data_IF_642170820632
#
_entry.id   IF_642170820632
#
_cell.length_a   1.000
_cell.length_b   1.000
_cell.length_c   1.000
_cell.angle_alpha   90.00
_cell.angle_beta   90.00
_cell.angle_gamma   90.00
#
_symmetry.space_group_name_H-M   'P 1'
#
loop_
_entity.id
_entity.type
_entity.pdbx_description
1 polymer ?
#
# COMPACT_ATOMS: atom_id res chain seq x y z
N UNK A 1 -21.25 23.02 19.87
CA UNK A 1 -19.84 22.11 19.71
C UNK A 1 -19.60 21.62 18.55
N UNK A 2 -19.14 22.48 17.62
CA UNK A 2 -19.11 22.39 15.71
C UNK A 2 -18.34 20.97 16.03
N UNK A 3 -18.89 19.98 15.45
CA UNK A 3 -18.08 18.43 15.12
C UNK A 3 -17.31 18.94 13.59
N UNK A 4 -15.93 19.77 13.93
CA UNK A 4 -15.00 19.76 12.66
C UNK A 4 -15.05 18.62 11.87
N UNK A 5 -15.49 18.13 11.10
CA UNK A 5 -14.56 16.71 10.51
C UNK A 5 -13.45 16.74 9.96
N UNK A 6 -12.56 15.64 10.48
CA UNK A 6 -11.23 15.63 10.42
C UNK A 6 -10.72 15.98 8.80
N UNK A 7 -9.12 16.12 8.57
CA UNK A 7 -8.59 16.57 8.03
C UNK A 7 -9.02 16.03 6.61
N UNK A 8 -9.25 14.47 6.84
CA UNK A 8 -9.28 13.11 5.52
C UNK A 8 -10.54 12.79 5.94
N UNK A 9 -11.67 13.85 6.83
CA UNK A 9 -13.09 13.15 6.16
C UNK A 9 -13.07 12.99 4.63
N UNK A 10 -14.26 12.08 4.34
CA UNK A 10 -14.34 11.54 3.11
C UNK A 10 -13.74 11.19 2.19
N UNK A 11 -12.31 10.90 2.42
CA UNK A 11 -10.96 10.53 2.00
C UNK A 11 -10.88 8.93 1.90
N UNK A 12 -10.58 8.59 0.56
CA UNK A 12 -10.27 6.99 0.76
C UNK A 12 -8.78 6.68 -0.14
N UNK A 13 -7.84 6.10 1.22
CA UNK A 13 -6.87 5.51 0.48
C UNK A 13 -6.40 4.30 0.54
N UNK A 14 -5.57 3.74 -0.53
CA UNK A 14 -5.10 2.38 -0.69
C UNK A 14 -4.07 2.31 -0.18
N UNK A 15 -3.81 1.90 1.29
CA UNK A 15 -2.23 1.74 2.20
C UNK A 15 -1.56 0.45 1.57
N UNK A 16 -0.25 0.34 1.12
CA UNK A 16 0.66 -0.52 0.45
C UNK A 16 2.13 -0.62 0.94
N UNK A 17 2.18 -1.94 1.94
CA UNK A 17 3.76 -2.05 2.91
C UNK A 17 3.31 -2.20 4.65
N UNK A 18 2.07 -2.22 4.81
CA UNK A 18 2.00 -2.27 5.99
C UNK A 18 2.73 -3.90 6.53
N UNK A 19 3.60 -4.36 7.52
CA UNK A 19 3.95 -5.56 7.71
C UNK A 19 3.41 -6.05 9.33
N UNK A 20 3.78 -4.69 10.24
CA UNK A 20 2.81 -4.81 11.55
C UNK A 20 2.85 -3.55 12.44
N UNK A 21 2.41 -3.38 13.47
CA UNK A 21 2.01 -2.38 14.34
C UNK A 21 3.05 -0.97 14.05
N UNK A 22 4.25 -1.06 14.01
CA UNK A 22 5.10 -0.28 14.18
C UNK A 22 5.72 -0.02 12.64
N UNK A 23 4.98 -0.78 11.27
CA UNK A 23 5.33 0.04 9.86
C UNK A 23 5.38 1.01 9.77
N UNK A 24 5.91 2.14 9.51
CA UNK A 24 5.83 3.62 9.01
C UNK A 24 4.59 3.89 8.19
N UNK A 25 3.88 2.89 7.26
CA UNK A 25 3.06 2.99 6.47
C UNK A 25 1.78 2.56 7.34
N UNK A 26 1.75 1.53 8.80
CA UNK A 26 0.58 1.75 9.26
C UNK A 26 0.15 2.72 10.04
N UNK A 27 1.36 3.78 10.55
CA UNK A 27 1.39 4.95 11.33
C UNK A 27 0.69 5.82 10.85
N UNK A 28 1.25 5.99 9.70
CA UNK A 28 0.47 7.21 8.78
C UNK A 28 -1.15 6.84 8.28
N UNK A 29 -1.36 5.06 8.71
CA UNK A 29 -2.68 5.07 8.49
C UNK A 29 -3.13 5.09 9.47
N UNK A 30 -3.16 4.88 10.21
CA UNK A 30 -3.82 5.12 11.78
C UNK A 30 -3.87 6.50 11.98
N UNK A 31 -3.03 7.11 11.79
CA UNK A 31 -3.06 8.99 11.55
C UNK A 31 -4.38 9.50 10.34
N UNK A 32 -4.42 8.58 9.57
CA UNK A 32 -5.30 9.42 8.32
C UNK A 32 -6.31 9.25 8.54
N UNK A 33 -6.86 7.74 9.30
CA UNK A 33 -7.53 7.25 9.78
C UNK A 33 -8.55 7.80 11.03
N UNK A 34 -7.37 8.29 11.88
CA UNK A 34 -8.30 9.18 13.06
C UNK A 34 -8.34 10.35 12.95
N UNK A 35 -8.17 11.10 11.54
CA UNK A 35 -9.09 12.23 10.38
C UNK A 35 -10.14 12.43 9.75
N UNK A 36 -10.39 10.83 9.51
CA UNK A 36 -11.92 10.44 9.34
C UNK A 36 -11.69 9.92 7.50
N UNK A 37 -10.22 9.81 7.31
CA UNK A 37 -10.09 8.53 6.01
C UNK A 37 -11.44 7.06 6.19
N UNK A 38 -10.93 6.89 4.88
CA UNK A 38 -11.88 5.38 4.50
C UNK A 38 -10.30 4.44 4.36
N UNK A 39 -9.72 3.69 5.06
CA UNK A 39 -8.58 2.85 4.38
C UNK A 39 -9.06 1.33 3.15
N UNK A 40 -8.34 1.19 2.44
CA UNK A 40 -8.12 -0.02 2.00
C UNK A 40 -6.52 -0.74 1.97
N UNK A 41 -6.47 -1.80 2.46
CA UNK A 41 -4.34 -2.55 2.39
C UNK A 41 -4.55 -3.45 1.36
N UNK A 42 -3.02 -3.66 1.55
CA UNK A 42 -2.77 -4.40 0.52
C UNK A 42 -1.75 -5.32 1.34
N UNK A 43 -1.44 -6.99 1.23
CA UNK A 43 -0.44 -7.56 1.44
C UNK A 43 -0.20 -8.80 0.18
N UNK A 44 1.01 -8.99 0.71
CA UNK A 44 1.69 -10.46 -0.07
C UNK A 44 1.71 -11.71 0.89
N UNK A 45 1.36 -12.87 0.68
CA UNK A 45 1.57 -13.61 1.53
C UNK A 45 0.84 -14.01 2.61
N UNK A 46 0.50 -14.94 3.27
CA UNK A 46 -0.75 -15.44 4.25
C UNK A 46 -0.08 -14.92 5.46
N UNK A 47 1.52 -14.88 5.49
CA UNK A 47 1.93 -14.44 6.84
C UNK A 47 1.41 -12.65 7.02
N UNK A 48 1.65 -12.46 6.36
CA UNK A 48 1.27 -10.64 6.22
C UNK A 48 0.12 -10.73 6.24
N UNK A 49 -0.86 -11.39 5.62
CA UNK A 49 -2.30 -11.14 6.21
C UNK A 49 -2.96 -11.48 7.89
N UNK A 50 -2.68 -12.53 7.65
CA UNK A 50 -2.62 -12.69 9.40
C UNK A 50 -1.85 -11.71 10.33
N UNK A 51 -1.23 -10.63 9.97
CA UNK A 51 -0.79 -9.08 10.60
C UNK A 51 -1.66 -8.24 10.63
N UNK A 52 -1.94 -7.82 9.35
CA UNK A 52 -2.78 -7.32 8.87
C UNK A 52 -4.04 -6.85 8.89
N UNK A 53 -4.69 -8.27 9.35
CA UNK A 53 -6.43 -8.04 9.19
C UNK A 53 -6.75 -7.65 10.33
N UNK A 54 -6.57 -7.87 11.78
CA UNK A 54 -6.62 -7.10 13.47
C UNK A 54 -6.24 -5.56 13.57
N UNK A 55 -5.06 -5.48 12.20
CA UNK A 55 -4.94 -3.83 12.55
C UNK A 55 -5.78 -3.44 11.38
N UNK A 56 -6.24 -3.49 10.85
CA UNK A 56 -6.98 -3.28 9.57
C UNK A 56 -8.61 -3.00 10.37
N UNK A 57 -8.91 -3.89 10.76
CA UNK A 57 -10.47 -4.34 11.24
C UNK A 57 -10.24 -3.33 12.85
N UNK A 58 -9.26 -2.85 13.24
CA UNK A 58 -9.00 -2.16 14.30
C UNK A 58 -9.37 -0.43 13.99
N UNK A 59 -9.62 -0.04 12.84
CA UNK A 59 -9.58 1.04 12.68
C UNK A 59 -10.99 1.01 11.08
N UNK A 60 -11.73 -0.20 11.26
CA UNK A 60 -13.05 -0.34 10.44
C UNK A 60 -12.69 -0.84 9.14
N UNK A 61 -11.88 -1.09 8.62
CA UNK A 61 -11.51 -1.26 7.46
C UNK A 61 -11.89 -2.73 7.10
N UNK A 62 -12.48 -2.82 6.29
CA UNK A 62 -12.75 -4.28 5.65
C UNK A 62 -12.24 -4.63 4.26
N UNK A 63 -11.51 -3.55 3.86
CA UNK A 63 -11.17 -3.67 1.95
C UNK A 63 -9.49 -4.10 2.27
N UNK A 64 -8.87 -5.45 2.41
CA UNK A 64 -7.49 -6.02 2.74
C UNK A 64 -7.30 -7.20 1.23
N UNK A 65 -6.79 -6.35 0.43
CA UNK A 65 -6.28 -7.50 -0.72
C UNK A 65 -5.19 -7.77 -1.08
N UNK A 66 -4.25 -9.10 -1.29
CA UNK A 66 -3.65 -9.68 -2.13
C UNK A 66 -2.90 -8.90 -3.34
N UNK A 67 -1.79 -8.57 -3.30
CA UNK A 67 -0.85 -7.61 -4.48
C UNK A 67 0.86 -8.35 -4.18
N UNK A 68 0.68 -8.78 -5.52
CA UNK A 68 2.30 -8.48 -5.90
C UNK A 68 2.47 -7.91 -6.49
N UNK A 69 3.42 -7.08 -6.52
CA UNK A 69 4.03 -5.67 -7.31
C UNK A 69 4.46 -6.25 -8.80
N UNK A 70 5.07 -7.50 -8.33
CA UNK A 70 5.71 -7.87 -9.67
C UNK A 70 5.09 -8.39 -10.59
N UNK A 71 3.97 -8.73 -10.32
CA UNK A 71 2.50 -9.33 -11.41
C UNK A 71 1.52 -8.10 -11.76
N UNK A 72 1.69 -7.56 -13.15
CA UNK A 72 1.02 -6.36 -13.38
C UNK A 72 -0.63 -7.57 -12.71
N UNK A 73 -1.53 -8.57 -13.51
CA UNK A 73 -2.33 -8.94 -13.29
C UNK A 73 -3.18 -8.58 -11.33
N UNK A 74 -1.73 -9.05 -10.58
CA UNK A 74 -2.09 -8.88 -9.12
C UNK A 74 -2.21 -7.25 -8.70
N UNK A 75 -1.75 -6.55 -9.56
CA UNK A 75 -1.95 -4.71 -9.49
C UNK A 75 -3.32 -4.79 -10.10
N UNK A 76 -3.60 -5.15 -11.03
CA UNK A 76 -4.97 -5.06 -12.06
C UNK A 76 -6.10 -4.95 -11.27
N UNK A 77 -6.08 -6.47 -10.38
CA UNK A 77 -7.32 -6.78 -9.02
C UNK A 77 -7.34 -6.19 -8.05
N UNK A 78 -6.64 -5.62 -7.56
CA UNK A 78 -6.11 -4.38 -6.35
C UNK A 78 -7.48 -3.54 -7.13
N UNK A 79 -7.28 -2.70 -7.82
CA UNK A 79 -7.86 -1.76 -8.83
C UNK A 79 -9.08 -1.54 -9.25
N UNK A 80 -9.40 -3.16 -10.02
CA UNK A 80 -10.68 -3.79 -10.12
C UNK A 80 -11.60 -3.69 -8.53
N UNK A 81 -11.01 -3.83 -7.37
CA UNK A 81 -11.92 -3.95 -6.55
C UNK A 81 -11.62 -2.72 -5.43
N UNK A 82 -11.12 -1.53 -5.64
CA UNK A 82 -10.63 -0.64 -5.33
C UNK A 82 -12.02 0.20 -6.30
N UNK A 83 -12.24 0.27 -7.83
CA UNK A 83 -13.10 0.74 -8.25
C UNK A 83 -14.73 0.15 -7.99
N UNK A 84 -14.71 -1.15 -8.09
CA UNK A 84 -16.05 -1.42 -7.30
C UNK A 84 -16.79 -1.16 -6.28
N UNK A 85 -15.66 -1.01 -5.42
CA UNK A 85 -16.50 -0.62 -3.59
C UNK A 85 -16.55 0.62 -3.82
N UNK A 86 -15.48 1.11 -4.43
CA UNK A 86 -15.13 3.11 -4.16
C UNK A 86 -15.85 3.66 -5.26
N UNK A 87 -15.37 3.29 -6.29
CA UNK A 87 -15.57 4.33 -7.58
C UNK A 87 -14.16 5.55 -7.72
N UNK A 88 -13.63 5.69 -6.94
CA UNK A 88 -12.90 6.75 -6.60
C UNK A 88 -11.87 6.19 -5.40
N UNK A 89 -10.43 7.41 -5.65
CA UNK A 89 -9.39 6.88 -4.83
C UNK A 89 -8.62 8.52 -4.91
N UNK A 90 -8.37 8.87 -3.14
CA UNK A 90 -8.17 10.43 -3.09
C UNK A 90 -6.32 10.27 -3.38
N UNK A 91 -6.14 9.45 -2.19
CA UNK A 91 -4.45 9.06 -2.17
C UNK A 91 -3.90 7.42 -1.81
N UNK A 92 -3.12 7.34 -2.21
CA UNK A 92 -2.37 5.84 -1.77
C UNK A 92 -0.90 6.22 -1.34
N UNK A 93 -0.57 5.65 -0.34
CA UNK A 93 0.59 5.07 0.54
C UNK A 93 1.28 4.27 -0.14
N UNK A 94 2.66 4.27 -0.83
CA UNK A 94 3.24 3.04 -1.62
C UNK A 94 4.27 3.05 0.20
N UNK A 95 4.95 2.40 0.93
CA UNK A 95 5.23 1.99 1.71
C UNK A 95 6.02 0.63 1.63
N UNK A 96 6.00 0.01 -0.11
CA UNK A 96 6.46 -1.34 -0.77
C UNK A 96 8.40 -1.27 -0.83
N UNK A 97 9.28 -2.02 -0.18
CA UNK A 97 10.59 -2.16 -0.94
C UNK A 97 11.42 -3.51 -0.56
N UNK A 98 12.34 -4.01 -1.44
CA UNK A 98 12.67 -5.13 -1.37
C UNK A 98 14.07 -5.34 -1.70
N UNK A 99 14.93 -5.56 -1.24
CA UNK A 99 16.02 -6.60 -1.43
C UNK A 99 16.47 -7.96 -1.03
N UNK A 100 17.47 -8.69 -1.65
CA UNK A 100 17.41 -9.88 -1.02
C UNK A 100 18.85 -9.78 0.16
N UNK A 101 18.16 -10.40 1.29
CA UNK A 101 18.95 -10.13 2.63
C UNK A 101 20.23 -10.63 2.68
N UNK A 102 20.88 -11.44 2.02
CA UNK A 102 21.84 -11.70 2.00
C UNK A 102 22.98 -10.76 1.11
N UNK A 103 22.52 -9.96 0.65
CA UNK A 103 22.67 -8.76 -0.28
C UNK A 103 22.51 -7.48 0.37
N UNK A 104 22.17 -7.46 1.65
CA UNK A 104 22.34 -6.42 2.60
C UNK A 104 23.48 -6.24 3.71
N UNK A 105 24.54 -7.07 2.97
CA UNK A 105 25.55 -6.85 4.13
C UNK A 105 26.69 -7.17 2.89
N UNK A 106 27.88 -6.55 3.63
CA UNK A 106 28.78 -6.38 2.72
C UNK A 106 29.30 -5.27 2.05
N UNK A 107 29.87 -5.43 0.79
CA UNK A 107 30.41 -4.43 -0.04
C UNK A 107 28.87 -4.26 -1.08
N UNK A 108 28.79 -2.95 -1.65
CA UNK A 108 27.74 -2.53 -2.60
C UNK A 108 28.39 -3.06 -4.02
N UNK A 109 29.44 -2.94 -4.10
CA UNK A 109 30.21 -3.70 -5.17
C UNK A 109 30.14 -4.99 -5.74
N UNK A 110 29.67 -6.14 -4.65
CA UNK A 110 29.38 -7.21 -4.88
C UNK A 110 27.68 -7.72 -5.15
N UNK A 111 26.70 -6.38 -5.39
CA UNK A 111 25.86 -6.52 -5.60
C UNK A 111 25.35 -7.48 -6.75
N UNK A 112 24.52 -8.40 -7.34
CA UNK A 112 24.17 -9.05 -8.58
C UNK A 112 23.47 -8.22 -9.15
N UNK A 113 23.19 -8.49 -10.50
CA UNK A 113 22.70 -7.74 -11.09
C UNK A 113 21.34 -8.16 -11.27
N UNK A 114 21.20 -9.02 -10.71
CA UNK A 114 19.13 -9.84 -10.57
C UNK A 114 18.99 -9.46 -9.71
N UNK A 115 19.29 -9.49 -8.18
CA UNK A 115 19.03 -8.36 -6.91
C UNK A 115 18.81 -7.02 -7.19
N UNK A 116 19.99 -6.27 -7.86
CA UNK A 116 19.65 -5.06 -8.31
C UNK A 116 18.24 -4.98 -9.21
N UNK A 117 18.27 -5.00 -10.27
CA UNK A 117 17.10 -5.33 -10.91
C UNK A 117 15.58 -5.30 -10.47
N UNK A 118 15.67 -6.37 -9.48
CA UNK A 118 14.36 -6.86 -8.59
C UNK A 118 14.30 -5.89 -7.30
N UNK A 119 15.02 -5.41 -7.32
CA UNK A 119 15.09 -4.48 -6.24
C UNK A 119 14.39 -3.10 -6.53
N UNK A 120 14.79 -2.68 -8.06
CA UNK A 120 14.41 -2.10 -8.03
C UNK A 120 13.08 -1.67 -8.93
N UNK A 121 12.89 -3.07 -9.31
CA UNK A 121 11.54 -3.35 -9.72
C UNK A 121 10.06 -2.89 -8.71
N UNK A 122 10.65 -3.31 -7.66
CA UNK A 122 9.95 -3.75 -6.86
C UNK A 122 9.91 -2.60 -5.22
N UNK A 123 10.54 -2.03 -5.47
CA UNK A 123 10.91 -0.41 -4.79
C UNK A 123 10.63 0.90 -5.45
N UNK A 124 11.00 0.77 -6.43
CA UNK A 124 11.08 2.19 -7.08
C UNK A 124 9.93 1.89 -8.47
N UNK A 125 10.22 0.55 -9.55
CA UNK A 125 9.14 1.10 -10.69
C UNK A 125 7.54 0.37 -10.24
N UNK A 126 7.40 -0.30 -9.43
CA UNK A 126 5.60 -0.61 -9.09
C UNK A 126 5.45 0.68 -8.35
N UNK A 127 5.71 1.59 -8.21
CA UNK A 127 5.37 2.80 -7.79
C UNK A 127 4.43 3.77 -9.09
N UNK A 128 5.50 3.15 -10.37
CA UNK A 128 4.96 4.05 -11.59
C UNK A 128 4.04 2.86 -11.95
N UNK A 129 3.73 1.67 -11.80
CA UNK A 129 2.88 0.83 -11.75
C UNK A 129 1.49 1.16 -11.59
N UNK A 130 1.68 1.14 -9.87
CA UNK A 130 0.71 1.51 -9.56
C UNK A 130 -0.10 3.06 -9.43
N UNK A 131 0.78 4.11 -10.27
CA UNK A 131 -0.02 4.94 -10.51
C UNK A 131 -0.59 5.49 -11.29
N UNK A 132 -0.17 4.55 -12.66
CA UNK A 132 -0.64 4.19 -14.12
C UNK A 132 -2.34 4.10 -14.30
N UNK A 133 -2.08 3.08 -12.56
CA UNK A 133 -3.94 2.42 -12.80
C UNK A 133 -5.04 3.46 -11.67
N UNK A 134 -3.91 4.08 -11.09
CA UNK A 134 -4.56 4.70 -10.10
C UNK A 134 -5.42 6.30 -10.73
N UNK A 135 -4.47 6.46 -11.86
CA UNK A 135 -4.74 8.00 -12.04
C UNK A 135 -6.41 8.16 -12.93
N UNK A 136 -7.05 7.15 -12.88
CA UNK A 136 -8.68 6.93 -13.81
C UNK A 136 -9.33 7.24 -12.11
N UNK A 137 -8.74 7.05 -11.21
CA UNK A 137 -9.76 6.76 -10.01
C UNK A 137 -9.76 8.32 -9.51
N UNK A 138 -8.21 8.62 -9.42
CA UNK A 138 -7.78 10.19 -8.90
C UNK A 138 -8.18 11.05 -9.78
N UNK A 139 -9.60 11.52 -9.41
CA UNK A 139 -10.32 12.67 -10.49
C UNK A 139 -9.96 14.00 -10.12
N UNK A 140 -9.97 14.04 -9.00
CA UNK A 140 -9.68 15.75 -7.61
C UNK A 140 -8.38 15.73 -7.22
N UNK A 141 -7.70 15.38 -7.89
CA UNK A 141 -5.92 15.58 -7.22
C UNK A 141 -5.28 14.64 -7.67
#
# INVERSE_FOLDING_TARGET
MSNSAGLMAGKRGLIMGVANSRSIAWNIAKATSDQGAELAFTYQGDALLKRITPLAESIGSDLIMPCDVTDDGSIDAVFDEVQKKWGKLDFILHGIAFSDKDELTGKYLDTSADNFTRTMQISCYSFTAICQRAQELMTDG
#
